data_IF_713229883596
#
_entry.id   IF_713229883596
#
_cell.length_a   1.000
_cell.length_b   1.000
_cell.length_c   1.000
_cell.angle_alpha   90.00
_cell.angle_beta   90.00
_cell.angle_gamma   90.00
#
_symmetry.space_group_name_H-M   'P 1'
#
loop_
_entity.id
_entity.type
_entity.pdbx_description
1 polymer ?
#
# COMPACT_ATOMS: atom_id res chain seq x y z
N UNK A 1 11.25 10.57 -2.71
CA UNK A 1 10.06 9.35 -2.24
C UNK A 1 10.28 8.13 -1.87
N UNK A 2 11.18 7.86 -0.46
CA UNK A 2 11.76 6.52 -0.01
C UNK A 2 11.30 6.31 1.11
N UNK A 3 10.96 7.18 1.84
CA UNK A 3 10.54 7.33 3.75
C UNK A 3 8.83 6.75 3.80
N UNK A 4 8.22 7.29 2.68
CA UNK A 4 6.88 6.80 2.97
C UNK A 4 6.57 5.12 2.81
N UNK A 5 7.54 4.48 1.76
CA UNK A 5 7.75 3.36 1.47
C UNK A 5 7.97 2.22 2.55
N UNK A 6 8.74 2.90 3.58
CA UNK A 6 9.27 2.08 4.31
C UNK A 6 8.44 1.83 5.37
N UNK A 7 8.07 3.20 5.99
CA UNK A 7 7.25 3.06 7.17
C UNK A 7 5.86 2.59 6.97
N UNK A 8 5.24 2.85 5.45
CA UNK A 8 4.13 2.26 5.41
C UNK A 8 4.01 0.85 5.03
N UNK A 9 4.86 0.41 4.68
CA UNK A 9 5.19 -1.45 4.12
C UNK A 9 6.58 -2.13 4.62
N UNK A 10 7.17 -1.18 5.56
CA UNK A 10 8.10 -1.93 6.32
C UNK A 10 9.08 -2.69 4.73
N UNK A 11 9.29 -2.44 4.03
CA UNK A 11 10.06 -2.47 2.56
C UNK A 11 11.60 -2.84 3.29
N UNK A 12 12.14 -2.36 3.91
CA UNK A 12 13.44 -2.55 5.20
C UNK A 12 13.55 -4.04 5.31
N UNK A 13 12.75 -4.54 6.27
CA UNK A 13 12.49 -5.77 6.74
C UNK A 13 12.02 -6.89 5.74
N UNK A 14 11.35 -6.65 4.67
CA UNK A 14 11.21 -7.38 3.20
C UNK A 14 12.59 -8.41 2.96
N UNK A 15 12.35 -9.70 3.45
CA UNK A 15 13.80 -9.91 3.16
C UNK A 15 13.67 -10.89 1.78
N UNK A 16 12.43 -10.59 0.71
CA UNK A 16 12.27 -11.23 0.03
C UNK A 16 13.61 -10.78 -1.46
N UNK A 17 14.61 -12.54 -1.94
CA UNK A 17 15.60 -12.63 -1.93
C UNK A 17 15.34 -13.40 -2.80
N UNK A 18 14.14 -14.02 -3.33
CA UNK A 18 14.74 -14.92 -4.72
C UNK A 18 14.12 -14.21 -6.14
N UNK A 19 14.89 -14.09 -6.87
CA UNK A 19 14.10 -13.97 -8.24
C UNK A 19 14.19 -12.51 -8.45
N UNK A 20 13.14 -12.11 -9.25
CA UNK A 20 12.12 -10.76 -9.88
C UNK A 20 11.52 -10.12 -8.93
N UNK A 21 11.28 -11.13 -7.64
CA UNK A 21 10.48 -11.07 -6.06
C UNK A 21 10.21 -9.43 -5.85
N UNK A 22 11.33 -9.10 -5.53
CA UNK A 22 12.13 -7.74 -5.00
C UNK A 22 11.53 -6.69 -5.56
N UNK A 23 10.98 -6.76 -7.14
CA UNK A 23 10.74 -5.79 -8.10
C UNK A 23 9.31 -6.13 -8.44
N UNK A 24 8.83 -7.20 -8.58
CA UNK A 24 7.63 -7.09 -8.69
C UNK A 24 6.69 -6.67 -7.49
N UNK A 25 7.32 -6.49 -5.57
CA UNK A 25 7.13 -6.45 -4.62
C UNK A 25 7.27 -4.71 -4.65
N UNK A 26 7.97 -4.03 -5.03
CA UNK A 26 8.15 -2.33 -5.12
C UNK A 26 7.03 -1.99 -6.37
N UNK A 27 6.83 -2.70 -7.55
CA UNK A 27 5.74 -2.12 -8.47
C UNK A 27 4.16 -1.98 -7.39
N UNK A 28 4.52 -3.68 -6.98
CA UNK A 28 2.79 -3.74 -6.06
C UNK A 28 2.02 -2.80 -4.81
N UNK A 29 3.78 -2.54 -4.40
CA UNK A 29 3.72 -1.51 -2.88
C UNK A 29 3.40 -0.17 -3.61
N UNK A 30 3.56 0.47 -5.13
CA UNK A 30 3.92 1.10 -5.60
C UNK A 30 2.43 1.85 -6.06
N UNK A 31 1.90 0.73 -6.95
CA UNK A 31 0.36 0.98 -7.25
C UNK A 31 -0.59 1.09 -5.38
N UNK A 32 0.03 0.27 -4.99
CA UNK A 32 -1.28 0.07 -3.74
C UNK A 32 -0.86 1.84 -2.84
N UNK A 33 0.08 1.96 -2.98
CA UNK A 33 0.31 3.77 -2.17
C UNK A 33 -0.37 4.53 -3.28
N UNK A 34 -0.09 4.25 -4.74
CA UNK A 34 -1.35 5.34 -5.41
C UNK A 34 -2.74 5.35 -5.34
N UNK A 35 -3.00 4.30 -5.26
CA UNK A 35 -4.41 4.40 -4.86
C UNK A 35 -4.48 4.92 -3.57
N UNK A 36 -4.01 4.51 -2.69
CA UNK A 36 -4.30 5.08 -1.03
C UNK A 36 -4.21 6.12 -1.06
N UNK A 37 -3.31 7.11 -1.94
CA UNK A 37 -2.94 8.87 -1.87
C UNK A 37 -4.06 9.28 -2.78
N UNK A 38 -5.16 8.66 -4.11
CA UNK A 38 -5.88 9.08 -4.42
C UNK A 38 -7.34 8.68 -3.59
N UNK A 39 -7.17 8.19 -2.82
CA UNK A 39 -8.33 8.46 -1.54
C UNK A 39 -8.29 9.96 -1.09
N UNK A 40 -9.61 10.13 -1.26
CA UNK A 40 -9.59 11.79 -1.15
C UNK A 40 -10.79 11.62 0.54
N UNK A 41 -11.77 10.21 0.41
CA UNK A 41 -12.95 10.13 1.04
C UNK A 41 -12.21 9.73 2.39
N UNK A 42 -10.91 9.55 3.04
CA UNK A 42 -10.61 9.55 4.41
C UNK A 42 -9.72 10.11 4.90
N UNK A 43 -10.23 10.70 5.77
CA UNK A 43 -8.68 11.94 6.22
C UNK A 43 -8.16 11.02 7.31
N UNK A 44 -7.16 10.39 7.07
CA UNK A 44 -6.53 9.54 7.52
C UNK A 44 -5.17 9.39 6.99
N UNK A 45 -3.88 9.00 7.92
CA UNK A 45 -2.62 8.71 7.32
C UNK A 45 -2.80 7.69 6.27
N UNK A 46 -1.52 7.04 5.41
CA UNK A 46 -1.14 5.95 4.97
C UNK A 46 -1.56 4.70 5.13
N UNK A 47 -0.84 4.99 7.02
CA UNK A 47 -1.07 3.28 7.87
C UNK A 47 -2.33 2.96 8.29
N UNK A 48 -2.89 4.04 9.10
CA UNK A 48 -4.87 3.62 8.88
C UNK A 48 -5.52 3.85 7.70
N UNK A 49 -5.23 4.17 6.33
CA UNK A 49 -5.67 3.68 5.51
C UNK A 49 -5.50 2.51 5.11
N UNK A 50 -4.38 2.02 4.93
CA UNK A 50 -3.74 0.64 4.38
C UNK A 50 -4.26 -0.30 5.33
N UNK A 51 -4.88 0.33 7.01
CA UNK A 51 -5.64 -0.61 8.10
C UNK A 51 -6.83 -0.89 7.48
N UNK A 52 -7.36 0.19 7.44
CA UNK A 52 -8.82 0.09 6.95
C UNK A 52 -9.71 -0.34 5.70
N UNK A 53 -8.77 -0.34 4.92
CA UNK A 53 -8.31 -1.48 3.40
C UNK A 53 -7.99 -2.93 3.96
N UNK A 54 -7.73 -3.14 4.62
CA UNK A 54 -7.06 -4.78 5.49
C UNK A 54 -8.64 -5.18 5.83
N UNK A 55 -9.12 -4.32 6.62
CA UNK A 55 -10.12 -4.69 7.45
C UNK A 55 -11.69 -4.52 6.94
N UNK A 56 -11.94 -3.43 6.05
CA UNK A 56 -13.49 -3.09 5.16
C UNK A 56 -12.98 -4.04 3.65
N UNK A 57 -13.98 -5.21 3.28
CA UNK A 57 -14.36 -5.06 2.05
C UNK A 57 -15.11 -3.99 1.52
N UNK A 58 -15.58 -3.63 1.09
CA UNK A 58 -16.41 -1.85 0.84
C UNK A 58 -15.54 -0.64 0.53
N UNK A 59 -14.73 -0.78 1.51
CA UNK A 59 -13.14 -0.02 1.16
C UNK A 59 -12.56 -0.05 1.01
N UNK A 60 -12.24 -1.34 0.81
CA UNK A 60 -11.29 -2.01 -0.40
C UNK A 60 -11.98 -2.08 -1.95
N UNK A 61 -13.40 -2.06 -2.24
CA UNK A 61 -14.12 -2.42 -3.44
C UNK A 61 -13.74 -0.47 -4.27
N UNK A 62 -14.15 0.28 -3.26
CA UNK A 62 -14.10 1.41 -3.48
C UNK A 62 -12.82 1.88 -3.77
N UNK A 63 -11.91 2.04 -3.36
CA UNK A 63 -10.75 2.11 -3.44
C UNK A 63 -9.74 1.22 -5.17
N UNK A 64 -10.67 0.42 -5.19
CA UNK A 64 -9.84 -0.18 -6.07
C UNK A 64 -11.08 -0.24 -7.53
N UNK A 65 -11.69 0.78 -7.44
CA UNK A 65 -13.15 1.24 -7.86
C UNK A 65 -13.98 -0.08 -8.82
N UNK A 66 -13.92 -1.34 -8.03
CA UNK A 66 -15.16 -2.47 -7.96
C UNK A 66 -16.39 -2.46 -7.82
#
# INVERSE_FOLDING_TARGET
MHWLLDMAFGEDQCRIRVDNAAQNFAILRRICLNLLIADTSTKAGIGNRRLKASASDDYRADILSL
#
